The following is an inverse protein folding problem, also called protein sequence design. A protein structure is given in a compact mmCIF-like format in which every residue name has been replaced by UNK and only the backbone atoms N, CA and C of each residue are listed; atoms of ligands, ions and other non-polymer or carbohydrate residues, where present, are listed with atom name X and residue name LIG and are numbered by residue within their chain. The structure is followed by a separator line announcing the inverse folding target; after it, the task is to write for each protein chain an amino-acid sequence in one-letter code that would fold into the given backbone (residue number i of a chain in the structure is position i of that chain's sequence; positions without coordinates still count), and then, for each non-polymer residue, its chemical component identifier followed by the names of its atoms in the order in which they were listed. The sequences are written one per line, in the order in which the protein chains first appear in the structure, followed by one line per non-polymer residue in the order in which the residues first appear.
data_IF_245096522766
#
_entry.id   IF_245096522766
#
_cell.length_a   1.000
_cell.length_b   1.000
_cell.length_c   1.000
_cell.angle_alpha   90.00
_cell.angle_beta   90.00
_cell.angle_gamma   90.00
#
_symmetry.space_group_name_H-M   'P 1'
#
loop_
_entity.id
_entity.type
_entity.pdbx_description
1 polymer ?
#
# COMPACT_ATOMS: atom_id res chain seq x y z
N UNK A 1 27.96 -10.56 17.85
CA UNK A 1 26.32 -10.51 17.97
C UNK A 1 25.55 -11.49 17.21
N UNK A 2 24.91 -12.51 17.85
CA UNK A 2 24.01 -13.18 17.51
C UNK A 2 22.43 -12.19 17.43
N UNK A 3 22.11 -11.95 16.07
CA UNK A 3 21.35 -11.12 16.19
C UNK A 3 19.87 -11.67 16.46
N UNK A 4 18.47 -10.99 16.94
CA UNK A 4 17.28 -11.35 17.70
C UNK A 4 16.62 -12.63 16.79
N UNK A 5 15.81 -13.26 16.97
CA UNK A 5 15.32 -14.52 16.46
C UNK A 5 14.30 -14.20 15.54
N UNK A 6 14.43 -14.56 14.20
CA UNK A 6 13.56 -13.85 13.22
C UNK A 6 11.82 -14.45 13.81
N UNK A 7 11.05 -13.54 13.62
CA UNK A 7 9.76 -13.23 14.37
C UNK A 7 8.72 -12.45 13.88
N UNK A 8 7.35 -12.88 13.74
CA UNK A 8 6.16 -11.83 13.34
C UNK A 8 6.41 -10.63 13.86
N UNK A 9 7.30 -10.22 15.04
CA UNK A 9 7.22 -9.18 15.92
C UNK A 9 8.16 -8.18 14.78
N UNK A 10 9.35 -8.97 14.68
CA UNK A 10 10.10 -8.32 14.08
C UNK A 10 11.05 -8.39 12.58
N UNK A 11 9.86 -9.10 11.96
CA UNK A 11 9.72 -9.56 10.31
C UNK A 11 8.48 -9.38 9.77
N UNK A 12 8.24 -8.38 8.51
CA UNK A 12 7.12 -8.59 7.48
C UNK A 12 7.65 -8.52 6.20
N UNK A 13 7.69 -9.55 5.12
CA UNK A 13 8.22 -9.31 3.63
C UNK A 13 7.42 -7.63 3.58
N UNK A 14 8.46 -6.92 3.07
CA UNK A 14 8.61 -5.57 2.11
C UNK A 14 7.62 -6.02 1.03
N UNK A 15 6.42 -5.49 0.46
CA UNK A 15 5.81 -5.79 -0.58
C UNK A 15 5.60 -4.63 -0.87
N UNK A 16 5.12 -3.94 -1.82
CA UNK A 16 4.33 -2.60 -2.40
C UNK A 16 2.88 -2.61 -1.67
N UNK A 17 2.48 -3.30 -1.42
CA UNK A 17 1.31 -3.55 -0.63
C UNK A 17 1.27 -2.78 0.85
N UNK A 18 2.29 -3.86 1.83
CA UNK A 18 2.68 -3.67 2.63
C UNK A 18 3.63 -2.12 2.93
N UNK A 19 4.22 -1.46 1.73
CA UNK A 19 4.75 -0.15 1.87
C UNK A 19 3.29 1.04 2.67
N UNK A 20 2.49 0.65 0.87
CA UNK A 20 1.41 1.75 0.65
C UNK A 20 0.79 1.60 1.70
N UNK A 21 0.13 0.54 2.32
CA UNK A 21 -0.63 0.91 4.35
C UNK A 21 -0.05 1.52 4.95
N UNK A 22 1.82 1.00 5.39
CA UNK A 22 2.19 1.82 6.08
C UNK A 22 2.67 3.43 5.82
N UNK A 23 2.90 3.36 4.70
CA UNK A 23 2.72 5.39 4.30
C UNK A 23 1.51 6.17 3.99
N UNK A 24 0.39 5.11 3.94
CA UNK A 24 -0.82 5.85 4.25
C UNK A 24 -1.05 6.41 6.07
N UNK A 25 -0.63 5.19 6.44
CA UNK A 25 -0.73 5.42 8.13
C UNK A 25 0.01 5.90 8.67
N UNK A 26 1.67 6.46 8.54
CA UNK A 26 2.60 7.59 8.87
C UNK A 26 2.39 8.75 8.43
N UNK A 27 2.74 8.71 6.98
CA UNK A 27 2.43 9.99 6.11
C UNK A 27 1.45 10.01 5.35
N UNK A 28 -0.04 9.98 6.55
CA UNK A 28 -1.26 10.08 5.79
C UNK A 28 -1.51 11.51 5.06
N UNK A 29 -0.63 12.48 5.32
CA UNK A 29 -1.66 14.17 5.15
C UNK A 29 -0.10 14.53 4.19
N UNK A 30 0.46 14.04 3.62
CA UNK A 30 1.66 14.22 3.35
C UNK A 30 1.87 13.78 1.32
N UNK A 31 2.08 14.54 0.44
CA UNK A 31 2.01 14.42 -1.10
C UNK A 31 2.70 13.00 -1.26
N UNK A 32 1.81 12.05 -2.23
CA UNK A 32 2.47 10.71 -2.47
C UNK A 32 2.53 11.09 -4.03
N UNK A 33 1.32 11.49 -4.69
CA UNK A 33 1.57 11.92 -6.34
C UNK A 33 1.62 13.34 -6.71
N UNK A 34 3.09 13.82 -7.58
CA UNK A 34 2.40 15.43 -8.33
C UNK A 34 2.65 14.91 -9.56
N UNK A 35 1.52 14.86 -10.37
CA UNK A 35 1.33 15.54 -11.79
C UNK A 35 0.41 16.69 -12.13
N UNK A 36 1.36 17.70 -13.02
CA UNK A 36 0.65 18.92 -13.23
C UNK A 36 0.17 19.72 -12.22
N UNK A 37 -0.76 19.83 -12.19
CA UNK A 37 -1.65 20.33 -10.91
C UNK A 37 -2.21 19.59 -10.07
N UNK A 38 -2.63 18.40 -10.50
CA UNK A 38 -2.88 17.69 -9.50
C UNK A 38 -1.73 16.60 -8.89
N UNK A 39 -2.61 16.85 -7.10
CA UNK A 39 -1.17 16.36 -5.69
C UNK A 39 -2.88 15.75 -5.06
N UNK A 40 -1.86 14.25 -4.69
CA UNK A 40 -2.75 13.36 -3.94
C UNK A 40 -1.77 13.24 -2.43
N UNK A 41 -2.54 13.24 -1.81
CA UNK A 41 -1.69 12.44 -0.24
C UNK A 41 -1.78 11.17 -0.14
N UNK A 42 -0.39 10.43 0.32
CA UNK A 42 -0.82 9.17 0.71
C UNK A 42 -1.99 8.40 1.59
N UNK A 43 -2.57 8.64 1.73
CA UNK A 43 -4.05 8.62 2.57
C UNK A 43 -5.24 8.81 1.27
N UNK A 44 -5.32 9.19 0.56
CA UNK A 44 -5.38 9.20 -0.89
C UNK A 44 -5.69 8.10 -1.73
N UNK A 45 -3.93 8.14 -2.26
CA UNK A 45 -3.59 6.81 -2.99
C UNK A 45 -4.28 6.07 -2.50
N UNK A 46 -4.03 5.67 -1.40
CA UNK A 46 -4.54 4.28 -0.57
C UNK A 46 -6.06 3.83 -0.51
N UNK A 47 -6.76 4.93 -0.25
CA UNK A 47 -8.28 4.75 -0.70
C UNK A 47 -8.65 4.45 -1.91
N UNK A 48 -7.68 5.32 -3.28
CA UNK A 48 -7.83 5.12 -4.75
C UNK A 48 -7.60 3.88 -4.79
N UNK A 49 -6.64 2.62 -4.40
CA UNK A 49 -6.08 1.87 -4.41
C UNK A 49 -7.17 0.57 -4.18
N UNK A 50 -7.75 1.13 -3.09
CA UNK A 50 -8.33 0.27 -2.33
C UNK A 50 -10.38 0.05 -3.25
N UNK A 51 -10.44 1.20 -3.70
CA UNK A 51 -11.74 1.24 -4.48
C UNK A 51 -11.38 0.46 -5.64
N UNK A 52 -10.34 0.90 -5.96
CA UNK A 52 -10.30 0.01 -7.68
C UNK A 52 -10.22 -1.48 -7.27
N UNK A 53 -9.39 -1.78 -6.07
CA UNK A 53 -9.09 -3.45 -5.92
C UNK A 53 -10.77 -4.01 -5.52
N UNK A 54 -11.18 -3.54 -4.87
CA UNK A 54 -12.52 -3.74 -4.56
C UNK A 54 -13.52 -3.72 -5.88
N UNK A 55 -13.68 -2.90 -6.53
CA UNK A 55 -14.00 -2.81 -8.43
C UNK A 55 -13.39 -4.81 -9.33
N UNK A 56 -12.30 -4.39 -9.40
CA UNK A 56 -11.51 -5.62 -9.86
C UNK A 56 -11.86 -6.94 -9.25
N UNK A 57 -12.08 -6.99 -7.66
CA UNK A 57 -12.10 -8.01 -6.99
C UNK A 57 -14.03 -8.54 -7.36
N UNK A 58 -15.12 -7.58 -7.51
CA UNK A 58 -16.40 -7.83 -7.81
C UNK A 58 -16.44 -8.09 -9.24
N UNK A 59 -15.41 -7.51 -10.63
CA UNK A 59 -15.02 -8.59 -11.60
C UNK A 59 -14.47 -9.48 -11.70
N UNK A 60 -14.14 -10.01 -10.54
CA UNK A 60 -14.09 -11.24 -11.01
C UNK A 60 -12.30 -11.67 -11.22
N UNK A 61 -11.52 -10.58 -11.01
CA UNK A 61 -9.88 -10.75 -11.00
C UNK A 61 -9.61 -10.96 -10.02
N UNK A 62 -8.57 -12.25 -10.34
CA UNK A 62 -8.05 -12.78 -9.12
C UNK A 62 -6.53 -12.97 -9.10
N UNK A 63 -5.16 -13.40 -8.30
CA UNK A 63 -4.12 -13.30 -8.42
C UNK A 63 -3.93 -14.34 -9.43
N UNK A 64 -2.87 -14.25 -10.56
CA UNK A 64 -2.56 -14.40 -11.43
C UNK A 64 -3.33 -14.38 -12.77
N UNK A 65 -4.45 -14.05 -12.58
CA UNK A 65 -4.61 -12.96 -14.28
C UNK A 65 -4.50 -11.85 -14.64
N UNK A 66 -4.19 -12.13 -16.03
CA UNK A 66 -3.44 -11.50 -17.11
C UNK A 66 -4.46 -10.75 -17.83
#
# INVERSE_FOLDING_TARGET
MEGTIQCSANYVPLSPLSFLERAAFVYGGKESIVYGSTRYTWRETHERCIKLASALSQLGINRGDV
#
